data_IF_133545968907
#
_entry.id   IF_133545968907
#
_cell.length_a   1.000
_cell.length_b   1.000
_cell.length_c   1.000
_cell.angle_alpha   90.00
_cell.angle_beta   90.00
_cell.angle_gamma   90.00
#
_symmetry.space_group_name_H-M   'P 1'
#
loop_
_entity.id
_entity.type
_entity.pdbx_description
1 polymer ?
#
# COMPACT_ATOMS: atom_id res chain seq x y z
N UNK A 1 -36.00 -7.64 24.67
CA UNK A 1 -34.80 -7.47 25.64
C UNK A 1 -33.83 -6.97 25.04
N UNK A 2 -33.77 -5.51 25.23
CA UNK A 2 -32.49 -4.65 25.03
C UNK A 2 -31.61 -5.25 25.42
N UNK A 3 -30.24 -5.43 24.05
CA UNK A 3 -29.01 -6.07 24.47
C UNK A 3 -27.84 -4.74 25.13
N UNK A 4 -27.88 -4.65 26.24
CA UNK A 4 -26.46 -3.84 26.47
C UNK A 4 -25.50 -3.57 25.47
N UNK A 5 -25.46 -2.38 24.88
CA UNK A 5 -24.37 -2.47 24.39
C UNK A 5 -23.24 -2.08 25.46
N UNK A 6 -22.28 -3.28 25.59
CA UNK A 6 -21.05 -2.73 26.25
C UNK A 6 -20.34 -1.43 25.54
N UNK A 7 -20.18 -0.33 26.86
CA UNK A 7 -19.61 0.93 26.13
C UNK A 7 -18.27 0.56 26.23
N UNK A 8 -17.63 -0.09 25.29
CA UNK A 8 -15.87 -1.02 25.41
C UNK A 8 -15.25 0.16 24.98
N UNK A 9 -14.61 1.04 26.00
CA UNK A 9 -13.72 1.91 25.69
C UNK A 9 -12.29 1.41 24.89
N UNK A 10 -12.07 2.09 24.08
CA UNK A 10 -11.21 0.93 22.76
C UNK A 10 -9.94 2.55 22.82
N UNK A 11 -8.64 1.82 22.35
CA UNK A 11 -7.88 3.06 21.59
C UNK A 11 -7.97 2.97 20.35
N UNK A 12 -8.17 4.07 19.80
CA UNK A 12 -8.12 4.24 18.22
C UNK A 12 -6.44 4.07 17.79
N UNK A 13 -6.31 3.27 16.72
CA UNK A 13 -5.12 3.02 16.25
C UNK A 13 -4.15 3.77 15.48
N UNK A 14 -4.80 5.07 15.21
CA UNK A 14 -4.50 5.95 14.56
C UNK A 14 -3.92 7.50 15.05
N UNK A 15 -4.82 7.27 16.08
CA UNK A 15 -4.17 8.83 16.85
C UNK A 15 -4.53 8.93 18.42
N UNK A 16 -4.29 7.46 19.09
CA UNK A 16 -4.22 7.32 20.08
C UNK A 16 -5.30 7.44 21.44
N UNK A 17 -6.34 7.98 20.50
CA UNK A 17 -7.54 8.71 21.80
C UNK A 17 -8.46 7.32 22.13
N UNK A 18 -8.89 7.47 23.20
CA UNK A 18 -10.12 6.31 23.84
C UNK A 18 -11.29 6.91 23.00
N UNK A 19 -12.23 6.04 22.20
CA UNK A 19 -13.15 5.70 21.32
C UNK A 19 -14.14 4.98 22.06
N UNK A 20 -15.25 5.20 21.52
CA UNK A 20 -16.64 4.33 22.22
C UNK A 20 -17.07 3.79 20.90
N UNK A 21 -17.22 4.43 19.89
CA UNK A 21 -17.46 3.98 18.13
C UNK A 21 -16.38 3.64 18.17
N UNK A 22 -16.37 2.38 16.81
CA UNK A 22 -15.12 2.55 16.49
C UNK A 22 -15.77 2.17 14.83
N UNK A 23 -14.47 2.13 13.88
CA UNK A 23 -14.55 1.93 12.27
C UNK A 23 -13.48 0.90 12.58
N UNK A 24 -13.87 -0.35 11.99
CA UNK A 24 -12.54 -1.24 11.71
C UNK A 24 -12.04 -1.36 9.67
N UNK A 25 -10.72 -0.94 10.32
CA UNK A 25 -10.06 -1.00 9.40
C UNK A 25 -9.33 -2.24 8.79
N UNK A 26 -10.08 -2.85 7.85
CA UNK A 26 -9.86 -4.62 7.72
C UNK A 26 -8.62 -4.56 7.08
N UNK A 27 -7.98 -3.92 6.31
CA UNK A 27 -6.45 -3.52 5.96
C UNK A 27 -5.39 -4.28 6.71
N UNK A 28 -5.54 -3.51 8.13
CA UNK A 28 -4.36 -3.20 9.01
C UNK A 28 -5.20 -4.27 10.69
N UNK A 29 -6.41 -5.30 9.92
CA UNK A 29 -6.89 -5.46 10.86
C UNK A 29 -6.67 -4.77 12.26
N UNK A 30 -7.64 -3.44 12.46
CA UNK A 30 -7.13 -2.03 13.42
C UNK A 30 -8.57 -1.74 12.91
N UNK A 31 -8.82 -0.95 14.34
CA UNK A 31 -10.15 0.13 14.80
C UNK A 31 -9.61 1.45 14.66
N UNK A 32 -10.38 2.43 14.52
CA UNK A 32 -9.93 3.81 14.41
C UNK A 32 -11.39 4.61 14.47
N UNK A 33 -11.06 5.89 14.82
CA UNK A 33 -12.09 6.28 15.25
C UNK A 33 -12.85 7.31 13.81
N UNK A 34 -13.92 7.70 13.73
CA UNK A 34 -14.82 8.28 12.36
C UNK A 34 -14.14 9.85 11.58
N UNK A 35 -13.24 10.13 12.49
CA UNK A 35 -13.12 10.88 12.24
C UNK A 35 -11.19 10.84 11.82
N UNK A 36 -10.46 9.92 12.23
CA UNK A 36 -9.44 9.52 11.51
C UNK A 36 -9.37 8.51 10.14
N UNK A 37 -10.78 7.87 10.36
CA UNK A 37 -11.27 6.82 8.95
C UNK A 37 -11.73 8.12 7.70
N UNK A 38 -12.24 8.94 8.28
CA UNK A 38 -12.79 10.37 7.05
C UNK A 38 -11.24 10.82 6.52
N UNK A 39 -10.23 11.08 7.67
CA UNK A 39 -8.80 11.44 7.27
C UNK A 39 -8.22 10.60 6.31
N UNK A 40 -8.22 8.94 6.34
CA UNK A 40 -7.71 8.12 5.78
C UNK A 40 -8.29 7.99 4.12
N UNK A 41 -9.91 8.38 4.30
CA UNK A 41 -10.22 8.11 2.97
C UNK A 41 -9.97 9.78 2.14
N UNK A 42 -9.58 10.67 2.84
CA UNK A 42 -9.64 12.05 2.09
C UNK A 42 -8.09 11.55 1.60
N UNK A 43 -7.17 10.84 2.32
CA UNK A 43 -5.52 10.95 1.84
C UNK A 43 -5.51 10.13 0.21
N UNK A 44 -6.58 8.59 0.87
CA UNK A 44 -6.41 8.36 -0.16
C UNK A 44 -7.07 8.97 -1.69
N UNK A 45 -8.12 10.10 -1.57
CA UNK A 45 -8.57 10.23 -2.86
C UNK A 45 -7.87 12.41 -3.26
N UNK A 46 -7.71 12.35 -1.80
CA UNK A 46 -7.16 14.25 -2.23
C UNK A 46 -5.60 14.29 -2.22
N UNK A 47 -5.34 13.23 -1.90
CA UNK A 47 -2.92 13.42 -1.84
C UNK A 47 -2.82 11.93 -2.09
N UNK A 48 -3.22 10.96 -3.09
CA UNK A 48 -2.99 9.81 -3.28
C UNK A 48 -1.37 9.59 -3.32
N UNK A 49 -0.30 10.60 -3.96
CA UNK A 49 0.68 10.28 -3.66
C UNK A 49 1.26 10.38 -2.51
N UNK A 50 0.95 11.29 -1.64
CA UNK A 50 1.69 11.24 -0.16
C UNK A 50 1.51 9.68 0.05
N UNK A 51 0.41 8.90 0.07
CA UNK A 51 0.41 7.46 0.40
C UNK A 51 0.69 6.63 -0.69
N UNK A 52 1.52 7.07 -1.30
CA UNK A 52 1.73 6.22 -3.17
C UNK A 52 3.74 6.17 -2.42
N UNK A 53 4.21 7.23 -1.76
CA UNK A 53 5.37 7.51 -1.42
C UNK A 53 5.55 6.80 -0.33
N UNK A 54 5.11 6.04 0.46
CA UNK A 54 4.96 5.27 2.15
C UNK A 54 4.80 3.85 1.53
N UNK A 55 4.00 3.83 0.71
CA UNK A 55 3.35 2.14 0.38
C UNK A 55 4.15 0.99 0.31
N UNK A 56 5.53 1.66 -0.64
CA UNK A 56 6.39 0.40 -0.58
C UNK A 56 6.27 0.05 0.81
N UNK A 57 6.43 0.54 2.24
CA UNK A 57 7.28 0.50 3.47
C UNK A 57 5.55 -0.08 4.54
N UNK A 58 4.34 0.05 3.44
CA UNK A 58 3.62 -0.82 4.35
C UNK A 58 3.46 -2.26 4.00
N UNK A 59 4.27 -2.39 3.17
CA UNK A 59 4.16 -4.16 2.64
C UNK A 59 4.63 -5.34 3.20
N UNK A 60 4.68 -5.77 3.78
CA UNK A 60 5.87 -7.16 4.57
C UNK A 60 6.32 -7.22 3.83
N UNK A 61 7.78 -7.41 3.85
CA UNK A 61 8.86 -7.82 3.16
C UNK A 61 8.92 -9.69 3.49
N UNK A 62 8.61 -9.92 3.19
CA UNK A 62 9.01 -11.69 2.22
C UNK A 62 9.68 -11.68 1.39
N UNK A 63 11.15 -11.87 2.78
CA UNK A 63 12.77 -12.84 2.21
C UNK A 63 13.44 -12.81 3.04
N UNK A 64 14.07 -13.97 3.79
CA UNK A 64 15.22 -14.26 4.11
C UNK A 64 16.37 -14.24 3.28
N UNK A 65 15.78 -14.89 1.99
CA UNK A 65 16.35 -15.41 0.65
C UNK A 65 16.98 -14.37 -0.17
N UNK A 66 18.47 -15.00 -0.49
CA UNK A 66 19.46 -13.96 -0.90
C UNK A 66 18.77 -13.11 -2.60
N UNK A 67 18.60 -11.78 -2.95
CA UNK A 67 18.26 -11.82 -4.24
C UNK A 67 18.64 -12.32 -5.57
N UNK A 68 17.69 -12.40 -6.15
CA UNK A 68 18.55 -13.41 -7.62
C UNK A 68 19.48 -12.73 -8.15
N UNK A 69 20.79 -13.44 -8.91
CA UNK A 69 21.08 -12.18 -9.78
C UNK A 69 21.09 -13.07 -11.17
N UNK A 70 21.54 -11.79 -12.04
CA UNK A 70 21.73 -11.92 -13.57
C UNK A 70 22.60 -11.82 -14.30
N UNK A 71 23.48 -12.51 -14.93
CA UNK A 71 25.02 -12.07 -15.97
C UNK A 71 24.24 -11.30 -16.48
N UNK A 72 25.36 -10.00 -17.06
CA UNK A 72 24.93 -9.14 -18.13
C UNK A 72 25.99 -9.50 -19.37
N UNK A 73 25.42 -8.85 -21.07
CA UNK A 73 26.51 -9.32 -21.59
C UNK A 73 27.76 -8.84 -21.64
N UNK A 74 27.85 -8.07 -20.96
CA UNK A 74 29.15 -7.39 -20.43
C UNK A 74 30.27 -7.91 -19.35
N UNK A 75 29.44 -8.85 -19.58
CA UNK A 75 30.42 -10.10 -17.91
C UNK A 75 29.69 -9.73 -16.71
N UNK A 76 29.07 -8.83 -16.41
CA UNK A 76 29.03 -7.88 -14.93
C UNK A 76 27.34 -8.98 -13.98
N UNK A 77 27.60 -8.88 -13.27
CA UNK A 77 26.71 -9.30 -12.24
C UNK A 77 25.20 -8.65 -11.39
N UNK A 78 24.32 -8.43 -11.70
CA UNK A 78 23.64 -7.65 -11.17
C UNK A 78 22.56 -8.10 -10.88
N UNK A 79 21.23 -7.55 -9.04
CA UNK A 79 20.77 -8.03 -9.08
C UNK A 79 18.97 -8.08 -9.81
N UNK A 80 18.53 -8.83 -10.12
CA UNK A 80 16.98 -9.25 -10.64
C UNK A 80 16.36 -8.14 -10.35
N UNK A 81 16.20 -7.77 -9.21
CA UNK A 81 15.11 -6.57 -9.03
C UNK A 81 15.76 -5.04 -9.46
N UNK A 82 17.44 -4.89 -9.72
CA UNK A 82 17.62 -3.80 -10.26
C UNK A 82 17.65 -3.78 -11.65
N UNK A 83 17.98 -4.70 -12.36
CA UNK A 83 17.66 -5.16 -13.72
C UNK A 83 16.37 -4.90 -14.18
N UNK A 84 15.53 -5.62 -13.37
CA UNK A 84 14.02 -5.62 -13.76
C UNK A 84 13.20 -3.99 -13.66
N UNK A 85 13.84 -3.39 -12.24
CA UNK A 85 13.63 -1.68 -11.96
C UNK A 85 14.19 -1.07 -13.21
N UNK A 86 15.41 -1.00 -14.15
CA UNK A 86 15.70 -0.70 -14.94
C UNK A 86 14.55 -0.92 -16.39
N UNK A 87 14.56 -1.97 -16.66
CA UNK A 87 13.91 -2.34 -17.84
C UNK A 87 12.21 -1.42 -17.72
N UNK A 88 11.94 -1.68 -16.50
CA UNK A 88 10.56 -0.55 -16.11
C UNK A 88 10.36 0.52 -16.35
N UNK A 89 11.54 1.46 -16.09
CA UNK A 89 11.76 3.15 -16.60
C UNK A 89 11.04 3.34 -17.90
N UNK A 90 11.31 1.94 -18.95
CA UNK A 90 10.75 2.52 -20.05
C UNK A 90 9.36 2.36 -20.28
N UNK A 91 8.94 1.34 -19.37
CA UNK A 91 7.55 1.30 -19.65
C UNK A 91 6.71 2.06 -19.39
N UNK A 92 5.52 2.39 -20.45
CA UNK A 92 4.37 3.31 -20.33
C UNK A 92 3.52 2.93 -19.21
N UNK A 93 2.52 3.97 -18.70
CA UNK A 93 1.88 3.61 -17.77
C UNK A 93 0.40 2.72 -17.59
N UNK A 94 0.39 2.30 -19.05
CA UNK A 94 -0.87 1.59 -19.42
C UNK A 94 -0.19 0.18 -19.19
N UNK A 95 1.39 0.09 -19.83
CA UNK A 95 2.09 -1.37 -19.94
C UNK A 95 2.19 -1.43 -18.11
N UNK A 96 2.71 -0.50 -17.41
CA UNK A 96 2.78 -0.83 -16.00
C UNK A 96 1.60 -1.10 -15.08
N UNK A 97 -0.27 -0.47 -15.78
CA UNK A 97 -0.91 -1.29 -15.00
C UNK A 97 -1.22 -2.86 -15.62
N UNK A 98 -1.05 -3.06 -17.02
CA UNK A 98 -1.12 -4.48 -17.37
C UNK A 98 -0.14 -5.38 -16.16
N UNK A 99 1.32 -5.10 -16.52
CA UNK A 99 2.14 -5.71 -15.52
C UNK A 99 1.64 -5.94 -13.87
N UNK A 100 1.07 -5.05 -13.65
CA UNK A 100 0.90 -5.36 -11.87
C UNK A 100 -1.05 -6.27 -11.71
N UNK A 101 -1.37 -6.10 -12.65
CA UNK A 101 -2.51 -7.12 -13.31
C UNK A 101 -1.66 -8.77 -13.31
N UNK A 102 -1.06 -8.50 -14.24
CA UNK A 102 0.21 -9.74 -14.21
C UNK A 102 0.48 -10.35 -13.15
N UNK A 103 1.13 -9.58 -12.37
CA UNK A 103 1.86 -9.78 -11.18
C UNK A 103 0.62 -10.33 -10.05
N UNK A 104 -0.64 -10.22 -10.06
CA UNK A 104 -1.74 -10.61 -9.35
C UNK A 104 -2.21 -11.33 -9.85
N UNK A 105 -2.33 -11.90 -11.19
CA UNK A 105 -2.61 -13.30 -11.28
C UNK A 105 -1.56 -14.04 -10.90
N UNK A 106 -0.20 -14.01 -10.84
CA UNK A 106 0.15 -15.10 -10.72
C UNK A 106 1.12 -15.25 -9.32
N UNK A 107 0.27 -13.97 -8.05
CA UNK A 107 0.50 -14.40 -6.69
C UNK A 107 0.99 -13.84 -6.47
N UNK A 108 1.89 -12.88 -7.34
CA UNK A 108 2.92 -11.74 -6.83
C UNK A 108 2.14 -10.68 -6.66
N UNK A 109 1.41 -10.72 -5.10
CA UNK A 109 0.63 -9.33 -4.50
C UNK A 109 2.38 -8.44 -4.50
N UNK A 110 3.78 -8.72 -3.67
CA UNK A 110 4.34 -7.57 -3.45
C UNK A 110 4.38 -6.57 -4.49
N UNK A 111 4.60 -7.26 -6.02
CA UNK A 111 5.47 -6.45 -7.17
C UNK A 111 4.34 -6.14 -7.41
N UNK A 112 2.69 -6.79 -7.66
CA UNK A 112 1.56 -6.24 -8.20
C UNK A 112 1.54 -4.32 -7.15
N UNK A 113 1.76 -4.58 -5.74
CA UNK A 113 1.32 -3.61 -4.75
C UNK A 113 2.50 -2.59 -5.30
N UNK A 114 3.79 -3.01 -5.66
CA UNK A 114 4.64 -1.87 -5.89
C UNK A 114 4.50 -0.99 -6.98
N UNK A 115 3.86 -2.06 -8.32
CA UNK A 115 3.97 -1.47 -9.75
C UNK A 115 2.62 -0.49 -9.64
N UNK A 116 1.75 -1.04 -8.70
CA UNK A 116 0.45 0.16 -8.67
C UNK A 116 1.06 1.20 -7.58
N UNK A 117 1.92 1.22 -6.59
CA UNK A 117 2.22 2.60 -5.99
C UNK A 117 2.83 3.65 -7.14
N UNK A 118 3.84 3.22 -8.08
CA UNK A 118 4.66 3.56 -9.00
C UNK A 118 3.76 4.46 -9.94
N UNK A 119 3.04 3.43 -10.34
CA UNK A 119 1.58 4.32 -11.01
C UNK A 119 0.95 5.72 -10.55
N UNK A 120 0.54 4.99 -9.39
CA UNK A 120 0.08 6.79 -8.54
C UNK A 120 0.87 7.55 -8.24
N UNK A 121 1.91 7.39 -8.13
CA UNK A 121 3.29 8.30 -7.71
C UNK A 121 3.60 9.19 -9.15
N UNK A 122 3.27 8.71 -10.45
CA UNK A 122 3.60 9.22 -11.25
C UNK A 122 2.64 9.83 -12.28
N UNK A 123 1.39 9.73 -12.10
CA UNK A 123 0.19 9.77 -12.78
C UNK A 123 -1.40 9.60 -11.75
N UNK A 124 -1.35 10.63 -10.47
CA UNK A 124 -2.53 10.33 -9.42
C UNK A 124 -3.64 10.97 -10.50
N UNK A 125 -3.82 11.59 -11.29
CA UNK A 125 -4.96 12.37 -11.76
C UNK A 125 -6.07 11.31 -12.99
N UNK A 126 -4.94 10.37 -13.25
CA UNK A 126 -4.99 9.68 -14.84
C UNK A 126 -6.73 8.66 -14.25
N UNK A 127 -7.67 8.68 -14.83
CA UNK A 127 -8.45 7.03 -15.07
C UNK A 127 -7.70 5.79 -14.52
N UNK A 128 -6.88 5.83 -15.24
CA UNK A 128 -5.98 4.50 -14.60
C UNK A 128 -4.92 4.78 -13.63
N UNK A 129 -5.14 5.15 -12.74
CA UNK A 129 -4.87 5.83 -11.67
C UNK A 129 -5.88 5.06 -10.43
N UNK A 130 -6.81 5.05 -10.90
CA UNK A 130 -8.23 4.45 -10.27
C UNK A 130 -8.51 2.96 -10.38
N UNK A 131 -7.45 2.96 -11.67
CA UNK A 131 -7.39 1.34 -11.18
C UNK A 131 -6.25 0.53 -10.77
N UNK A 132 -4.86 1.02 -11.05
CA UNK A 132 -3.88 0.73 -9.42
C UNK A 132 -4.81 0.84 -8.17
N UNK A 133 -5.18 1.87 -8.01
CA UNK A 133 -5.90 1.69 -6.73
C UNK A 133 -6.31 0.80 -6.17
N UNK A 134 -8.15 0.56 -7.14
CA UNK A 134 -8.80 -0.64 -6.99
C UNK A 134 -8.21 -1.85 -6.55
N UNK A 135 -6.95 -2.05 -7.43
CA UNK A 135 -6.38 -3.25 -7.41
C UNK A 135 -5.78 -3.45 -6.20
N UNK A 136 -4.65 -2.20 -5.61
CA UNK A 136 -3.79 -2.05 -4.54
C UNK A 136 -5.36 -1.87 -3.19
N UNK A 137 -5.89 -1.84 -3.18
CA UNK A 137 -7.31 -1.93 -2.02
C UNK A 137 -7.73 -3.35 -1.75
N UNK A 138 -7.79 -4.38 -2.85
CA UNK A 138 -8.09 -5.70 -2.88
C UNK A 138 -7.57 -6.79 -2.09
N UNK A 139 -5.88 -6.14 -1.66
CA UNK A 139 -4.79 -7.15 -0.85
C UNK A 139 -4.80 -6.75 0.60
N UNK A 140 -4.36 -7.98 1.47
CA UNK A 140 -4.68 -8.04 2.68
C UNK A 140 -3.21 -7.80 3.32
N UNK A 141 -2.22 -7.74 2.60
CA UNK A 141 -0.10 -7.78 2.83
C UNK A 141 -0.03 -6.09 3.69
N UNK A 142 -0.17 -6.10 4.49
CA UNK A 142 0.22 -5.13 5.70
C UNK A 142 1.33 -5.29 6.69
N UNK A 143 2.58 -4.84 6.79
CA UNK A 143 3.98 -5.19 7.69
C UNK A 143 2.77 -4.77 9.14
N UNK A 144 3.50 -5.65 9.97
CA UNK A 144 3.02 -5.45 11.65
C UNK A 144 2.82 -4.11 12.03
N UNK A 145 3.92 -3.49 11.92
CA UNK A 145 3.95 -1.46 11.79
C UNK A 145 3.67 -1.04 10.94
N UNK A 146 2.95 -1.06 10.04
CA UNK A 146 2.50 -0.62 9.53
C UNK A 146 1.70 1.37 9.30
N UNK A 147 0.45 0.89 10.44
CA UNK A 147 -0.02 1.94 10.83
C UNK A 147 0.97 2.63 11.91
N UNK A 148 2.15 2.39 12.11
CA UNK A 148 2.48 3.15 12.68
C UNK A 148 3.74 4.32 11.77
N UNK A 149 4.10 3.35 10.39
CA UNK A 149 4.61 3.86 9.55
C UNK A 149 2.96 5.11 8.29
N UNK A 150 2.12 4.59 8.52
CA UNK A 150 1.23 5.53 7.64
C UNK A 150 0.38 6.91 8.94
N UNK A 151 0.81 6.82 10.12
CA UNK A 151 0.38 7.99 10.89
C UNK A 151 1.15 9.36 10.66
N UNK A 152 2.30 9.71 10.13
CA UNK A 152 2.81 10.41 9.65
C UNK A 152 2.78 11.15 8.49
N UNK A 153 2.02 10.56 7.36
CA UNK A 153 0.89 10.64 6.21
C UNK A 153 -0.06 11.36 6.73
N UNK A 154 -0.86 10.67 7.58
CA UNK A 154 -2.02 11.08 7.71
C UNK A 154 -2.36 12.37 9.13
N UNK A 155 -1.09 12.77 9.42
CA UNK A 155 -1.32 13.96 10.49
C UNK A 155 0.27 14.36 10.69
N UNK A 156 0.53 15.37 9.37
CA UNK A 156 1.63 15.83 8.93
C UNK A 156 1.83 16.99 9.83
N UNK A 157 3.15 17.55 10.42
CA UNK A 157 3.53 18.52 11.51
C UNK A 157 3.37 19.89 10.77
#
# INVERSE_FOLDING_TARGET
MSGSATNEERVCALCDRVIREWLSIDRFSTQSCSVCATRLGRLLTDAPEALASIWPSLIEEDTDEPEPRVRMPDGSSVELRTRTAELKKELTIEARLKLAHTYGELGLHREQVLECGTILSLEPGLAIAQGALDLLMTHRFVAPDAIERLRPAMFPA
#
